data_IF_198863321237
#
_entry.id   IF_198863321237
#
_cell.length_a   1.000
_cell.length_b   1.000
_cell.length_c   1.000
_cell.angle_alpha   90.00
_cell.angle_beta   90.00
_cell.angle_gamma   90.00
#
_symmetry.space_group_name_H-M   'P 1'
#
loop_
_entity.id
_entity.type
_entity.pdbx_description
1 polymer ?
#
# COMPACT_ATOMS: atom_id res chain seq x y z
N UNK A 1 2.86 -0.82 6.50
CA UNK A 1 3.55 -1.53 5.36
C UNK A 1 5.10 -2.31 6.41
N UNK A 2 5.40 -1.46 7.47
CA UNK A 2 6.76 -2.06 7.81
C UNK A 2 6.21 -3.50 8.17
N UNK A 3 5.33 -3.57 9.43
CA UNK A 3 4.94 -4.84 9.74
C UNK A 3 4.30 -6.13 8.84
N UNK A 4 4.21 -5.82 8.06
CA UNK A 4 3.86 -6.56 7.10
C UNK A 4 4.62 -6.83 6.32
N UNK A 5 5.74 -6.07 5.77
CA UNK A 5 6.87 -6.49 5.54
C UNK A 5 7.73 -7.85 6.20
N UNK A 6 7.23 -7.04 7.69
CA UNK A 6 8.00 -8.15 8.39
C UNK A 6 7.88 -9.44 8.56
N UNK A 7 6.03 -9.60 8.67
CA UNK A 7 5.81 -11.02 8.66
C UNK A 7 5.47 -11.45 7.27
N UNK A 8 5.73 -11.11 5.81
CA UNK A 8 5.79 -11.52 4.69
C UNK A 8 7.03 -12.35 4.52
N UNK A 9 8.17 -11.44 5.18
CA UNK A 9 9.29 -12.12 4.57
C UNK A 9 9.88 -13.37 6.02
N UNK A 10 9.15 -13.10 6.86
CA UNK A 10 9.07 -14.58 7.87
C UNK A 10 7.69 -15.85 7.22
N UNK A 11 7.26 -15.60 7.25
CA UNK A 11 5.86 -16.51 6.51
C UNK A 11 6.17 -17.39 5.57
N UNK A 12 7.08 -16.71 4.66
CA UNK A 12 7.38 -16.96 2.88
C UNK A 12 8.56 -16.70 2.79
N UNK A 13 9.62 -17.07 3.79
CA UNK A 13 11.22 -16.89 3.69
C UNK A 13 11.97 -18.43 2.85
N UNK A 14 11.15 -19.73 3.08
CA UNK A 14 11.73 -20.95 2.24
C UNK A 14 10.87 -20.28 0.86
N UNK A 15 10.27 -20.12 0.44
CA UNK A 15 9.45 -19.56 -0.86
C UNK A 15 10.39 -18.60 -1.52
N UNK A 16 10.80 -17.14 -1.11
CA UNK A 16 10.94 -16.15 -1.48
C UNK A 16 12.61 -16.39 -1.65
N UNK A 17 13.47 -17.75 -0.65
CA UNK A 17 14.83 -18.18 -1.28
C UNK A 17 14.89 -18.76 -2.69
N UNK A 18 13.94 -19.40 -3.49
CA UNK A 18 14.16 -19.86 -4.60
C UNK A 18 14.34 -19.24 -5.83
N UNK A 19 14.67 -19.86 -7.10
CA UNK A 19 15.29 -18.56 -7.77
C UNK A 19 14.11 -18.38 -9.30
N UNK A 20 13.14 -19.12 -8.40
CA UNK A 20 12.11 -18.70 -9.89
C UNK A 20 11.96 -17.21 -10.11
N UNK A 21 11.27 -16.52 -11.36
CA UNK A 21 11.09 -15.40 -11.28
C UNK A 21 10.02 -14.70 -10.78
N UNK A 22 9.05 -15.76 -10.20
CA UNK A 22 8.12 -15.05 -9.65
C UNK A 22 8.61 -14.59 -8.32
N UNK A 23 9.61 -15.52 -7.52
CA UNK A 23 10.35 -14.81 -6.35
C UNK A 23 11.60 -14.06 -6.27
N UNK A 24 11.80 -14.20 -6.81
CA UNK A 24 12.74 -12.81 -7.50
C UNK A 24 12.08 -11.55 -6.83
N UNK A 25 10.73 -11.60 -7.95
CA UNK A 25 10.06 -9.99 -7.94
C UNK A 25 9.68 -9.87 -6.64
N UNK A 26 8.83 -11.20 -5.91
CA UNK A 26 8.75 -11.38 -4.75
C UNK A 26 9.28 -10.36 -3.96
N UNK A 27 10.72 -10.37 -4.00
CA UNK A 27 11.84 -9.73 -3.05
C UNK A 27 12.13 -8.69 -3.45
N UNK A 28 11.89 -8.48 -4.98
CA UNK A 28 12.37 -7.04 -5.06
C UNK A 28 11.08 -6.11 -4.29
N UNK A 29 9.70 -6.50 -4.31
CA UNK A 29 8.74 -5.77 -4.40
C UNK A 29 8.50 -5.39 -2.79
N UNK A 30 9.30 -6.66 -1.57
CA UNK A 30 9.30 -6.71 -0.33
C UNK A 30 10.71 -5.21 -0.07
N UNK A 31 11.89 -5.07 -0.71
CA UNK A 31 12.89 -4.56 -0.57
C UNK A 31 11.99 -2.51 -0.60
N UNK A 32 11.45 -2.83 -1.73
CA UNK A 32 10.39 -1.82 -2.43
C UNK A 32 9.28 -1.41 -1.06
N UNK A 33 8.85 -1.86 -0.47
CA UNK A 33 7.94 -1.92 0.51
C UNK A 33 8.69 -1.29 2.01
N UNK A 34 9.98 -1.47 2.12
CA UNK A 34 11.16 -1.31 3.23
C UNK A 34 11.30 -0.04 2.80
N UNK A 35 11.88 0.65 1.98
CA UNK A 35 12.02 1.96 0.96
C UNK A 35 10.70 2.89 1.09
N UNK A 36 9.80 2.48 1.13
CA UNK A 36 8.28 3.12 0.96
C UNK A 36 8.17 3.59 2.52
N UNK A 37 8.38 1.92 3.82
CA UNK A 37 8.09 2.93 5.02
C UNK A 37 9.05 3.72 5.42
N UNK A 38 10.56 3.52 4.57
CA UNK A 38 11.62 4.55 5.39
C UNK A 38 11.24 5.87 5.05
N UNK A 39 11.12 6.25 3.40
CA UNK A 39 10.66 7.15 2.94
C UNK A 39 9.23 8.20 3.38
N UNK A 40 8.43 7.30 4.04
CA UNK A 40 7.14 8.02 4.71
C UNK A 40 7.86 8.20 5.84
N UNK A 41 8.25 7.53 6.75
CA UNK A 41 9.46 7.63 8.08
C UNK A 41 10.25 8.66 8.54
N UNK A 42 10.78 9.29 7.04
CA UNK A 42 11.79 10.55 6.88
C UNK A 42 10.95 11.68 6.71
N UNK A 43 9.67 11.86 6.26
CA UNK A 43 8.67 12.70 6.05
C UNK A 43 8.34 13.37 7.50
N UNK A 44 8.22 12.15 8.23
CA UNK A 44 7.40 12.78 9.56
C UNK A 44 8.66 13.03 10.84
N UNK A 45 10.22 13.20 10.17
CA UNK A 45 11.02 14.54 10.67
C UNK A 45 10.98 15.63 10.13
N UNK A 46 10.31 16.02 9.18
CA UNK A 46 10.57 17.52 9.34
C UNK A 46 9.04 18.31 9.98
N UNK A 47 8.23 17.55 10.86
CA UNK A 47 7.48 18.06 11.66
C UNK A 47 7.81 18.14 12.87
N UNK A 48 8.15 18.99 13.66
CA UNK A 48 8.96 18.78 15.45
C UNK A 48 7.45 19.00 15.79
N UNK A 49 8.47 17.81 17.09
CA UNK A 49 7.67 17.35 18.04
C UNK A 49 6.57 15.89 17.51
N UNK A 50 6.52 15.68 16.42
CA UNK A 50 6.41 14.49 16.00
C UNK A 50 7.48 13.19 16.07
N UNK A 51 7.77 12.82 17.43
CA UNK A 51 8.54 11.74 17.29
C UNK A 51 7.65 10.50 16.86
N UNK A 52 8.30 9.61 15.32
CA UNK A 52 7.86 8.23 15.62
C UNK A 52 8.33 7.21 16.51
N UNK A 53 7.96 7.09 17.48
CA UNK A 53 8.50 6.24 18.74
C UNK A 53 8.02 4.71 18.35
N UNK A 54 9.12 4.09 17.65
CA UNK A 54 8.60 2.62 16.93
C UNK A 54 8.02 2.24 15.94
N UNK A 55 8.12 1.35 15.29
CA UNK A 55 7.25 0.59 14.20
C UNK A 55 5.96 0.02 15.12
N UNK A 56 4.68 0.88 14.54
CA UNK A 56 3.25 0.57 14.78
C UNK A 56 3.24 -0.90 14.88
N UNK A 57 2.79 -1.51 15.81
CA UNK A 57 2.62 -3.00 15.75
C UNK A 57 1.13 -3.37 16.27
N UNK A 58 0.02 -4.28 14.96
CA UNK A 58 -0.56 -4.67 15.98
C UNK A 58 -0.98 -5.68 16.80
N UNK A 59 -2.56 -5.84 17.77
CA UNK A 59 -2.16 -6.37 18.73
C UNK A 59 -2.32 -8.23 18.02
N UNK A 60 -1.90 -8.69 19.33
CA UNK A 60 -1.48 -10.08 18.94
C UNK A 60 -2.33 -11.05 18.18
N UNK A 61 -3.67 -10.84 18.22
CA UNK A 61 -4.84 -11.86 17.36
C UNK A 61 -4.63 -11.20 16.23
N UNK A 62 -4.44 -9.93 15.59
CA UNK A 62 -4.15 -9.35 14.48
C UNK A 62 -2.24 -10.08 13.38
N UNK A 63 -1.41 -9.95 14.31
CA UNK A 63 -0.59 -10.63 14.17
C UNK A 63 -0.43 -11.82 13.46
N UNK A 64 -1.23 -12.77 14.45
CA UNK A 64 -1.76 -14.14 14.15
C UNK A 64 -2.21 -14.37 13.04
N UNK A 65 -3.03 -13.45 12.65
CA UNK A 65 -4.12 -13.59 11.42
C UNK A 65 -3.17 -13.02 10.12
N UNK A 66 -2.27 -11.79 10.32
CA UNK A 66 -1.90 -11.56 9.49
C UNK A 66 -0.65 -12.60 9.20
N UNK A 67 -0.22 -13.56 9.54
CA UNK A 67 1.16 -14.50 9.91
C UNK A 67 0.16 -15.36 8.91
N UNK A 68 -1.01 -16.33 9.62
CA UNK A 68 -1.62 -17.25 8.75
C UNK A 68 -2.11 -16.78 7.17
N UNK A 69 -2.52 -15.89 6.98
CA UNK A 69 -2.60 -15.04 5.45
C UNK A 69 -1.83 -15.25 4.89
N UNK A 70 -0.64 -14.71 5.83
CA UNK A 70 0.92 -14.37 4.73
C UNK A 70 1.33 -15.85 4.38
N UNK A 71 1.19 -16.91 5.01
CA UNK A 71 1.28 -18.64 4.86
C UNK A 71 0.58 -19.30 4.34
N UNK A 72 -0.59 -19.00 3.10
CA UNK A 72 -1.36 -19.32 2.72
C UNK A 72 -0.78 -19.60 1.36
N UNK A 73 -1.27 -20.14 0.50
CA UNK A 73 -0.86 -20.83 -0.59
C UNK A 73 -0.98 -19.53 -2.20
N UNK A 74 -0.16 -19.21 -2.74
CA UNK A 74 -0.19 -17.96 -3.73
C UNK A 74 -1.29 -17.62 -4.24
N UNK A 75 -2.45 -19.18 -4.27
CA UNK A 75 -3.48 -18.73 -5.02
C UNK A 75 -4.57 -18.04 -3.83
N UNK A 76 -4.62 -18.14 -2.97
CA UNK A 76 -5.12 -17.22 -1.98
C UNK A 76 -4.49 -16.02 -1.04
N UNK A 77 -3.67 -16.24 -1.03
CA UNK A 77 -2.75 -15.21 -0.64
C UNK A 77 -2.57 -13.47 -1.73
N UNK A 78 -2.34 -13.96 -3.20
CA UNK A 78 -2.37 -12.66 -3.79
C UNK A 78 -3.54 -11.93 -4.35
N UNK A 79 -4.50 -12.82 -4.36
CA UNK A 79 -5.93 -12.38 -4.37
C UNK A 79 -6.31 -10.92 -2.83
N UNK A 80 -5.57 -11.30 -2.00
CA UNK A 80 -5.84 -10.33 -0.35
C UNK A 80 -4.79 -9.32 -1.42
N UNK A 81 -3.29 -9.34 -1.59
CA UNK A 81 -2.55 -8.62 -1.80
C UNK A 81 -3.10 -7.53 -2.83
N UNK A 82 -3.39 -8.29 -3.64
CA UNK A 82 -4.11 -7.22 -4.91
C UNK A 82 -5.76 -5.91 -4.09
N UNK A 83 -6.26 -6.93 -3.05
CA UNK A 83 -6.78 -5.97 -2.43
C UNK A 83 -6.50 -4.77 -1.42
N UNK A 84 -5.07 -5.05 -0.79
CA UNK A 84 -4.82 -4.51 -0.28
C UNK A 84 -4.00 -3.10 -0.82
N UNK A 85 -3.13 -3.63 -1.97
CA UNK A 85 -2.24 -2.29 -3.23
C UNK A 85 -3.51 -1.30 -4.04
N UNK A 86 -4.59 -1.90 -4.17
CA UNK A 86 -5.65 -1.49 -4.78
C UNK A 86 -6.22 -0.39 -3.79
N UNK A 87 -6.24 -0.55 -2.27
CA UNK A 87 -6.35 0.09 -1.08
C UNK A 87 -4.91 0.66 -0.86
N UNK A 88 -4.46 0.79 -1.14
CA UNK A 88 -2.94 1.91 -0.63
C UNK A 88 -3.14 2.59 -2.02
N UNK A 89 -2.95 2.12 -3.08
CA UNK A 89 -2.91 3.53 -4.12
C UNK A 89 -4.19 4.52 -4.33
N UNK A 90 -5.25 3.84 -3.92
CA UNK A 90 -6.68 4.54 -3.61
C UNK A 90 -6.25 5.81 -2.61
N UNK A 91 -5.57 5.32 -1.30
CA UNK A 91 -5.66 6.05 -0.70
C UNK A 91 -4.36 7.01 -0.47
N UNK A 92 -3.54 6.76 -1.26
CA UNK A 92 -2.38 7.84 -1.47
C UNK A 92 -2.70 8.55 -2.66
N UNK A 93 -3.76 8.30 -4.03
CA UNK A 93 -4.12 9.34 -4.72
C UNK A 93 -5.10 10.26 -4.08
N UNK A 94 -5.96 9.57 -2.75
CA UNK A 94 -6.61 10.62 -2.34
C UNK A 94 -5.68 11.72 -1.41
N UNK A 95 -5.07 11.07 -0.69
CA UNK A 95 -3.60 12.13 -0.04
C UNK A 95 -3.50 13.40 -1.05
N UNK A 96 -2.93 12.89 -2.31
CA UNK A 96 -2.48 14.18 -3.34
C UNK A 96 -3.36 14.87 -3.46
N UNK A 97 -4.71 14.42 -3.62
CA UNK A 97 -5.66 15.37 -4.01
C UNK A 97 -6.00 16.62 -2.24
N UNK A 98 -5.28 16.08 -1.08
CA UNK A 98 -5.49 16.44 -0.28
C UNK A 98 -4.60 17.50 0.05
N UNK A 99 -3.35 17.25 -0.52
CA UNK A 99 -1.88 18.05 -0.20
C UNK A 99 -2.27 19.60 0.04
N UNK A 100 -3.12 20.25 -0.86
CA UNK A 100 -3.39 21.95 -0.55
C UNK A 100 -3.73 22.34 0.29
N UNK A 101 -4.84 21.54 0.82
CA UNK A 101 -5.48 21.66 1.90
C UNK A 101 -4.61 21.54 3.44
N UNK A 102 -3.80 20.49 3.28
CA UNK A 102 -3.05 19.69 4.70
C UNK A 102 -2.21 20.84 4.96
N UNK A 103 -1.16 21.35 3.72
CA UNK A 103 -0.31 22.00 3.52
C UNK A 103 -0.30 23.59 3.10
N UNK A 104 -1.44 24.64 2.99
CA UNK A 104 -2.00 25.68 2.40
C UNK A 104 -0.96 26.50 2.43
N UNK A 105 -0.46 26.85 3.85
CA UNK A 105 1.01 28.03 3.88
C UNK A 105 2.53 27.32 3.37
N UNK A 106 2.50 25.93 3.10
CA UNK A 106 3.95 25.67 3.20
C UNK A 106 4.33 24.87 1.55
N UNK A 107 4.45 25.50 0.76
CA UNK A 107 4.24 24.95 -0.89
C UNK A 107 5.76 23.92 -0.63
N UNK A 108 7.17 24.42 0.18
CA UNK A 108 7.61 23.32 0.11
C UNK A 108 7.83 22.11 0.57
N UNK A 109 6.63 21.79 1.70
CA UNK A 109 6.38 20.41 1.71
C UNK A 109 5.57 19.75 1.30
N UNK A 110 4.37 20.89 0.81
CA UNK A 110 3.68 20.48 -0.34
C UNK A 110 4.17 19.79 -1.48
N UNK A 111 5.44 20.02 -1.79
CA UNK A 111 5.60 19.76 -3.38
C UNK A 111 7.30 18.07 -2.59
N UNK A 112 7.28 18.51 -1.50
CA UNK A 112 8.50 17.58 -1.04
C UNK A 112 6.97 16.27 -1.15
N UNK A 113 6.17 16.87 -0.43
CA UNK A 113 5.08 15.21 -0.17
C UNK A 113 4.76 14.73 -1.47
N UNK A 114 4.08 15.58 -2.15
CA UNK A 114 3.54 15.07 -3.35
C UNK A 114 4.66 14.48 -4.52
N UNK A 115 5.83 14.59 -4.75
CA UNK A 115 6.73 14.13 -5.05
C UNK A 115 7.30 12.69 -4.52
N UNK A 116 6.80 12.36 -3.56
CA UNK A 116 7.49 11.23 -2.36
C UNK A 116 5.99 10.27 -2.77
N UNK A 117 5.11 10.75 -2.67
CA UNK A 117 3.79 10.21 -3.00
C UNK A 117 3.37 9.64 -4.21
N UNK A 118 4.22 10.75 -5.26
CA UNK A 118 4.18 9.99 -7.01
C UNK A 118 5.16 8.82 -7.07
N UNK A 119 6.13 8.78 -6.05
CA UNK A 119 7.53 7.77 -6.58
C UNK A 119 6.26 6.84 -5.93
N UNK A 120 6.06 6.65 -4.63
CA UNK A 120 5.52 5.12 -4.17
C UNK A 120 4.54 4.42 -5.16
N UNK A 121 3.51 5.70 -5.60
CA UNK A 121 2.43 5.10 -6.38
C UNK A 121 2.93 4.59 -7.57
N UNK A 122 3.80 4.87 -7.98
CA UNK A 122 4.77 4.29 -9.19
C UNK A 122 4.94 2.52 -9.22
N UNK A 123 5.53 2.25 -7.92
CA UNK A 123 6.23 1.02 -7.52
C UNK A 123 4.63 0.42 -7.05
N UNK A 124 3.97 1.32 -6.67
CA UNK A 124 2.34 0.58 -6.07
C UNK A 124 1.78 -0.10 -7.03
N UNK A 125 1.79 0.99 -7.95
CA UNK A 125 0.62 0.16 -9.51
C UNK A 125 1.35 -0.83 -10.23
N UNK A 126 3.02 -1.00 -9.72
CA UNK A 126 3.57 -2.18 -10.49
C UNK A 126 3.31 -3.20 -9.05
N UNK A 127 3.32 -2.79 -8.08
CA UNK A 127 2.87 -4.27 -7.01
C UNK A 127 1.05 -4.89 -7.53
N UNK A 128 0.19 -4.01 -8.15
CA UNK A 128 -0.77 -4.39 -8.21
C UNK A 128 -0.48 -5.18 -9.10
N UNK A 129 -0.03 -5.21 -10.22
CA UNK A 129 0.39 -5.63 -11.74
C UNK A 129 0.89 -7.13 -11.80
N UNK A 130 1.94 -7.09 -10.47
CA UNK A 130 2.53 -8.24 -10.03
C UNK A 130 1.46 -9.25 -9.53
N UNK A 131 0.62 -8.91 -8.94
CA UNK A 131 -0.12 -9.66 -7.86
C UNK A 131 -1.18 -9.89 -8.88
N UNK A 132 -1.91 -9.03 -9.97
CA UNK A 132 -2.58 -9.68 -10.72
C UNK A 132 -2.54 -10.36 -11.75
N UNK A 133 -1.33 -10.70 -12.45
CA UNK A 133 -0.54 -11.81 -13.30
C UNK A 133 -0.73 -12.74 -12.45
N UNK A 134 0.19 -13.03 -10.93
CA UNK A 134 -0.16 -13.71 -10.04
C UNK A 134 -1.86 -14.89 -10.07
N UNK A 135 -2.67 -14.34 -10.11
CA UNK A 135 -4.45 -14.69 -9.74
C UNK A 135 -4.95 -14.72 -11.24
N UNK A 136 -4.56 -13.96 -12.04
CA UNK A 136 -5.88 -13.89 -13.11
C UNK A 136 -6.85 -13.65 -12.94
N UNK A 137 -8.03 -13.48 -13.88
CA UNK A 137 -9.21 -12.46 -14.13
C UNK A 137 -10.21 -12.69 -12.76
N UNK A 138 -9.81 -13.72 -12.17
CA UNK A 138 -10.46 -14.75 -11.37
C UNK A 138 -10.67 -14.26 -9.80
N UNK A 139 -9.04 -14.13 -9.60
CA UNK A 139 -8.63 -13.63 -8.57
C UNK A 139 -8.36 -12.34 -8.44
N UNK A 140 -8.09 -11.27 -9.48
CA UNK A 140 -8.66 -10.00 -9.57
C UNK A 140 -9.76 -9.48 -9.10
N UNK A 141 -11.04 -10.45 -9.51
CA UNK A 141 -12.44 -9.80 -8.76
C UNK A 141 -12.53 -10.05 -7.75
N UNK A 142 -12.17 -10.99 -7.13
CA UNK A 142 -12.01 -11.80 -5.61
C UNK A 142 -10.97 -10.37 -4.87
N UNK A 143 -10.14 -9.97 -5.18
CA UNK A 143 -9.09 -8.51 -4.67
C UNK A 143 -9.98 -7.40 -4.64
N UNK A 144 -10.37 -7.23 -5.75
CA UNK A 144 -11.31 -5.81 -5.93
C UNK A 144 -12.89 -5.96 -4.84
N UNK A 145 -13.03 -7.22 -4.63
CA UNK A 145 -14.20 -7.47 -3.76
C UNK A 145 -13.47 -7.25 -2.13
N UNK A 146 -12.13 -7.55 -2.15
CA UNK A 146 -11.29 -7.30 -0.67
C UNK A 146 -10.85 -6.12 -0.46
N UNK A 147 -10.58 -5.02 -1.44
CA UNK A 147 -9.96 -4.14 -1.39
C UNK A 147 -11.25 -3.14 -0.84
N UNK A 148 -12.46 -3.38 -0.63
CA UNK A 148 -13.97 -2.48 0.12
C UNK A 148 -13.29 -3.10 2.00
N UNK A 149 -13.21 -4.38 2.00
CA UNK A 149 -12.94 -4.83 3.47
C UNK A 149 -11.50 -4.46 4.11
N UNK A 150 -10.42 -4.59 3.50
CA UNK A 150 -8.91 -3.56 3.53
C UNK A 150 -8.61 -2.56 4.08
N UNK A 151 -10.08 -1.67 3.02
CA UNK A 151 -9.85 -0.59 3.12
C UNK A 151 -10.63 -0.14 4.57
N UNK A 152 -11.79 -1.02 5.05
CA UNK A 152 -12.35 -0.75 6.07
C UNK A 152 -11.42 -0.79 7.04
N UNK A 153 -10.97 -1.74 7.01
CA UNK A 153 -10.07 -2.40 8.23
C UNK A 153 -9.09 -1.29 8.48
N UNK A 154 -8.35 -0.69 7.74
CA UNK A 154 -7.46 0.49 7.58
C UNK A 154 -8.27 1.74 8.14
N UNK A 155 -9.29 2.27 7.94
CA UNK A 155 -9.98 2.74 8.74
C UNK A 155 -10.12 3.05 10.21
N UNK A 156 -10.39 1.85 10.58
CA UNK A 156 -10.64 0.78 12.07
C UNK A 156 -9.36 1.39 12.95
N UNK A 157 -7.94 1.14 12.13
CA UNK A 157 -6.48 1.57 12.41
C UNK A 157 -5.90 2.89 12.61
N UNK A 158 -6.60 3.57 11.56
CA UNK A 158 -5.93 5.13 11.11
C UNK A 158 -7.21 5.65 11.19
N UNK A 159 -7.59 6.09 12.64
CA UNK A 159 -8.69 7.24 12.55
C UNK A 159 -8.40 9.07 12.42
N UNK A 160 -7.37 8.91 12.43
CA UNK A 160 -6.81 10.59 11.63
C UNK A 160 -7.02 10.65 10.09
N UNK A 161 -7.01 9.82 9.42
CA UNK A 161 -7.65 9.74 7.98
C UNK A 161 -8.97 10.05 7.85
N UNK A 162 -10.16 9.23 8.93
CA UNK A 162 -11.35 9.86 9.32
C UNK A 162 -11.34 11.01 9.53
N UNK A 163 -10.86 11.84 10.16
CA UNK A 163 -10.78 13.18 11.13
C UNK A 163 -10.41 13.79 9.15
N UNK A 164 -9.92 13.50 8.54
CA UNK A 164 -9.78 14.38 7.07
C UNK A 164 -10.53 13.59 5.97
N UNK A 165 -12.04 13.02 6.39
CA UNK A 165 -12.81 13.00 5.72
C UNK A 165 -12.63 11.46 4.73
N UNK A 166 -11.80 10.43 4.91
CA UNK A 166 -11.43 9.14 3.95
C UNK A 166 -12.46 8.54 3.74
N UNK A 167 -13.07 8.51 5.42
CA UNK A 167 -14.58 7.24 5.07
C UNK A 167 -15.48 8.30 4.04
N UNK A 168 -15.93 9.36 3.82
CA UNK A 168 -16.43 9.81 2.53
C UNK A 168 -15.98 9.22 1.52
N UNK A 169 -14.40 9.37 1.49
CA UNK A 169 -13.94 9.25 0.09
C UNK A 169 -13.89 7.76 -0.40
N UNK A 170 -13.86 6.84 0.51
CA UNK A 170 -14.02 5.34 0.34
C UNK A 170 -14.76 5.07 -0.55
N UNK A 171 -16.13 5.74 -0.51
CA UNK A 171 -16.96 5.05 -0.94
C UNK A 171 -16.41 5.30 -2.83
N UNK A 172 -15.23 5.85 -3.22
CA UNK A 172 -15.25 6.10 -4.39
C UNK A 172 -14.58 4.82 -5.02
N UNK A 173 -13.89 3.74 -4.00
CA UNK A 173 -12.97 3.22 -4.35
C UNK A 173 -14.02 1.56 -4.86
N UNK A 174 -14.61 1.41 -5.45
CA UNK A 174 -15.40 0.56 -5.77
C UNK A 174 -15.18 0.76 -7.29
N UNK A 175 -15.43 1.70 -8.38
CA UNK A 175 -15.36 2.28 -9.10
C UNK A 175 -14.21 2.93 -9.44
N UNK A 176 -12.74 2.80 -8.26
CA UNK A 176 -11.46 3.39 -8.78
C UNK A 176 -10.43 2.38 -9.67
N UNK A 177 -10.44 2.47 -11.03
CA UNK A 177 -9.76 2.50 -11.87
C UNK A 177 -7.89 3.07 -12.25
N UNK A 178 -7.16 2.31 -12.88
CA UNK A 178 -6.48 3.04 -13.67
C UNK A 178 -6.11 4.61 -14.34
N UNK A 179 -7.96 4.62 -14.83
CA UNK A 179 -8.00 6.11 -15.31
C UNK A 179 -7.63 7.17 -14.83
N UNK A 180 -7.96 6.91 -13.27
CA UNK A 180 -8.00 7.80 -11.86
C UNK A 180 -6.64 8.00 -11.03
N UNK A 181 -5.99 7.35 -11.79
CA UNK A 181 -4.31 7.92 -11.36
C UNK A 181 -3.54 8.79 -12.00
N UNK A 182 -2.92 9.74 -11.65
CA UNK A 182 -2.67 10.78 -12.17
C UNK A 182 -1.57 10.80 -13.03
N UNK A 183 -1.86 11.64 -14.10
CA UNK A 183 -1.35 11.09 -15.47
C UNK A 183 0.52 10.56 -15.18
N UNK A 184 0.99 11.53 -14.46
CA UNK A 184 2.66 11.08 -14.05
C UNK A 184 2.65 9.99 -13.86
N UNK A 185 2.29 9.55 -12.88
CA UNK A 185 1.88 7.76 -12.65
C UNK A 185 1.53 7.00 -13.47
N UNK A 186 0.60 7.06 -14.84
CA UNK A 186 0.70 6.17 -15.62
C UNK A 186 1.44 6.68 -17.06
N UNK A 187 2.11 7.42 -17.29
CA UNK A 187 3.11 7.50 -17.82
C UNK A 187 4.57 7.06 -17.56
N UNK A 188 4.42 6.77 -16.27
CA UNK A 188 5.94 5.70 -15.64
C UNK A 188 5.57 4.33 -14.82
N UNK A 189 4.56 4.38 -14.88
CA UNK A 189 4.18 2.91 -14.50
C UNK A 189 4.27 2.10 -15.71
N UNK A 190 5.50 0.96 -15.52
CA UNK A 190 6.03 0.35 -17.27
C UNK A 190 5.00 -1.18 -16.85
N UNK A 191 4.04 -1.66 -16.05
CA UNK A 191 2.62 -2.51 -16.11
C UNK A 191 1.52 -2.38 -16.58
N UNK A 192 0.90 -1.11 -17.30
CA UNK A 192 -0.06 -0.81 -18.18
C UNK A 192 -0.06 -1.61 -19.52
#
# INVERSE_FOLDING_TARGET
EAYGVEVMSKARAELMARPEPLYVLERVLSREETYHTKMLVGVTSHFEGIGVEGAWRPAWPLRLLMFALASFPPSLFHPILVGAEISGVFTLCWLLERLGTLFPNDPGVRESMERRIIEVLIDEVGHVAYNRICVGSAGLRAGKLLAGVVSKSHDDMTPELNALGFAEARKRLASFDYSDLPEEVRNKAWFT
#
